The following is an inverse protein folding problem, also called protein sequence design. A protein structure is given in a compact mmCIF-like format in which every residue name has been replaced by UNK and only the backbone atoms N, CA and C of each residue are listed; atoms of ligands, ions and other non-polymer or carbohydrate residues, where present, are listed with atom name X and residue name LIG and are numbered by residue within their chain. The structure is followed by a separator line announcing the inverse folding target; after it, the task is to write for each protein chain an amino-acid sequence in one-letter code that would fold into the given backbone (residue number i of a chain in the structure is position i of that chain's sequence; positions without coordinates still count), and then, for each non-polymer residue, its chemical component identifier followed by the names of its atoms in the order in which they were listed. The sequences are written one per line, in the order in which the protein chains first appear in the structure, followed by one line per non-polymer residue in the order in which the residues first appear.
data_IF_909059611225
#
_entry.id   IF_909059611225
#
_cell.length_a   1.000
_cell.length_b   1.000
_cell.length_c   1.000
_cell.angle_alpha   90.00
_cell.angle_beta   90.00
_cell.angle_gamma   90.00
#
_symmetry.space_group_name_H-M   'P 1'
#
loop_
_entity.id
_entity.type
_entity.pdbx_description
1 polymer ?
#
# COMPACT_ATOMS: atom_id res chain seq x y z
N UNK A 1 -12.49 -19.70 9.83
CA UNK A 1 -12.35 -18.68 10.56
C UNK A 1 -12.40 -17.69 8.94
N UNK A 2 -12.27 -15.86 8.72
CA UNK A 2 -12.25 -15.17 7.66
C UNK A 2 -11.04 -14.42 8.16
N UNK A 3 -10.19 -14.76 7.03
CA UNK A 3 -9.04 -14.20 7.28
C UNK A 3 -8.72 -12.77 7.69
N UNK A 4 -7.22 -12.36 7.85
CA UNK A 4 -7.34 -10.59 7.95
C UNK A 4 -6.68 -10.33 6.87
N UNK A 5 -7.21 -9.01 6.48
CA UNK A 5 -6.32 -8.09 5.41
C UNK A 5 -5.40 -6.82 5.56
N UNK A 6 -4.14 -6.77 5.33
CA UNK A 6 -2.94 -5.89 5.70
C UNK A 6 -3.26 -5.37 4.54
N UNK A 7 -2.93 -3.79 4.42
CA UNK A 7 -2.24 -3.12 3.22
C UNK A 7 -0.77 -2.55 3.75
N UNK A 8 -0.20 -2.40 3.49
CA UNK A 8 1.52 -1.59 3.60
C UNK A 8 1.60 -0.61 2.31
N UNK A 9 0.80 1.00 2.86
CA UNK A 9 1.29 1.82 2.59
C UNK A 9 2.54 3.06 2.18
N UNK A 10 2.13 3.76 2.09
CA UNK A 10 3.25 4.82 2.27
C UNK A 10 4.48 5.28 0.31
N UNK A 11 4.95 6.24 1.32
CA UNK A 11 5.43 6.92 -0.42
C UNK A 11 6.88 6.07 -1.13
N UNK A 12 7.16 6.13 -2.17
CA UNK A 12 8.18 5.60 -2.87
C UNK A 12 9.64 5.27 -1.75
N UNK A 13 10.26 4.01 -1.85
CA UNK A 13 11.65 3.68 -1.33
C UNK A 13 11.35 3.43 0.40
N UNK A 14 9.98 4.16 1.07
CA UNK A 14 10.05 4.03 2.66
C UNK A 14 10.37 2.51 2.81
N UNK A 15 10.10 1.79 2.36
CA UNK A 15 10.16 0.50 3.05
C UNK A 15 9.24 -0.69 2.71
N UNK A 16 8.30 -0.27 2.34
CA UNK A 16 7.19 -1.02 2.23
C UNK A 16 6.70 -2.79 1.73
N UNK A 17 7.87 -2.58 0.97
CA UNK A 17 8.19 -4.46 0.25
C UNK A 17 9.35 -4.98 1.38
N UNK A 18 10.03 -4.38 1.88
CA UNK A 18 10.72 -5.14 3.07
C UNK A 18 10.11 -5.08 4.10
N UNK A 19 9.11 -4.38 4.73
CA UNK A 19 8.48 -4.62 5.68
C UNK A 19 7.50 -5.68 5.73
N UNK A 20 6.60 -5.94 3.94
CA UNK A 20 5.74 -6.70 4.20
C UNK A 20 6.60 -8.33 3.96
N UNK A 21 7.60 -8.40 3.41
CA UNK A 21 8.56 -9.61 3.70
C UNK A 21 9.01 -9.76 5.08
N UNK A 22 9.17 -9.25 5.65
CA UNK A 22 10.03 -9.51 7.31
C UNK A 22 8.58 -9.79 8.23
N UNK A 23 7.69 -8.86 7.79
CA UNK A 23 6.32 -9.38 8.54
C UNK A 23 5.60 -11.16 8.01
N UNK A 24 5.31 -11.40 6.30
CA UNK A 24 5.22 -12.46 6.23
C UNK A 24 5.80 -13.49 6.82
N UNK A 25 7.64 -13.46 6.77
CA UNK A 25 8.35 -14.35 7.46
C UNK A 25 8.36 -14.61 8.98
N UNK A 26 7.92 -13.36 10.02
CA UNK A 26 7.77 -13.90 11.33
C UNK A 26 6.60 -14.37 11.73
N UNK A 27 5.22 -14.34 10.59
CA UNK A 27 3.67 -14.83 10.69
C UNK A 27 4.09 -16.81 10.22
N UNK A 28 5.09 -16.66 9.33
CA UNK A 28 5.24 -17.95 8.82
C UNK A 28 5.97 -18.61 9.97
N UNK A 29 7.09 -17.91 10.43
CA UNK A 29 7.91 -18.64 11.64
C UNK A 29 6.88 -18.96 12.61
N UNK A 30 5.58 -18.20 13.27
CA UNK A 30 5.27 -18.41 13.91
C UNK A 30 3.58 -19.37 13.95
N UNK A 31 3.96 -19.90 12.75
CA UNK A 31 2.90 -21.24 12.03
C UNK A 31 1.22 -20.18 11.36
N UNK A 32 1.47 -19.18 11.64
CA UNK A 32 0.27 -18.28 10.74
C UNK A 32 0.73 -18.19 9.45
N UNK A 33 -0.38 -19.34 8.53
CA UNK A 33 -0.91 -18.71 7.64
C UNK A 33 -1.03 -17.81 6.55
N UNK A 34 -0.26 -16.80 5.86
CA UNK A 34 -0.29 -16.26 4.99
C UNK A 34 0.03 -15.56 3.72
N UNK A 35 -0.01 -14.96 2.95
CA UNK A 35 0.57 -14.62 1.59
C UNK A 35 1.29 -12.82 1.45
N UNK A 36 1.91 -12.81 0.20
CA UNK A 36 2.36 -11.65 0.45
C UNK A 36 2.00 -11.64 -0.94
N UNK A 37 1.13 -10.13 -1.19
CA UNK A 37 0.89 -9.65 -2.83
C UNK A 37 1.57 -7.88 -2.80
N UNK A 38 1.28 -7.53 -3.93
CA UNK A 38 1.53 -6.30 -4.21
C UNK A 38 0.51 -5.77 -5.27
N UNK A 39 0.49 -4.19 -5.09
CA UNK A 39 -0.41 -3.73 -6.40
C UNK A 39 0.83 -2.77 -7.29
N UNK A 40 0.81 -2.08 -8.29
CA UNK A 40 -0.29 -3.45 -9.45
C UNK A 40 -0.21 -4.45 -9.29
N UNK A 41 -1.13 -5.42 -9.63
CA UNK A 41 -0.52 -6.81 -9.55
C UNK A 41 0.09 -7.46 -10.43
N UNK A 42 0.63 -9.06 -10.37
CA UNK A 42 0.90 -9.26 -11.36
C UNK A 42 0.50 -10.38 -12.12
N UNK A 43 -1.22 -9.89 -12.15
CA UNK A 43 -2.05 -9.78 -12.79
C UNK A 43 -1.66 -9.54 -13.89
N UNK A 44 -2.59 -9.59 -15.83
CA UNK A 44 -2.61 -9.03 -16.93
C UNK A 44 -2.62 -7.64 -16.70
N UNK A 45 -3.30 -6.72 -16.00
CA UNK A 45 -4.00 -5.28 -16.15
C UNK A 45 -2.19 -4.97 -15.36
N UNK A 46 -2.18 -5.73 -14.54
CA UNK A 46 -0.89 -4.98 -13.31
C UNK A 46 0.07 -5.14 -14.26
N UNK A 47 0.55 -6.18 -14.74
CA UNK A 47 1.46 -6.02 -15.68
C UNK A 47 1.54 -5.14 -16.73
N UNK A 48 0.23 -4.84 -17.44
CA UNK A 48 0.26 -3.70 -18.54
C UNK A 48 0.58 -2.30 -17.85
N UNK A 49 -0.20 -2.12 -16.81
CA UNK A 49 0.41 -0.67 -16.00
C UNK A 49 1.51 -0.29 -15.49
N UNK A 50 2.33 -1.46 -15.10
CA UNK A 50 3.76 -1.53 -15.03
C UNK A 50 4.89 -1.30 -16.19
N UNK A 51 4.29 -1.53 -17.30
CA UNK A 51 4.88 -0.88 -18.65
C UNK A 51 4.95 0.26 -18.89
N UNK A 52 2.85 0.94 -19.04
CA UNK A 52 2.35 2.10 -19.36
C UNK A 52 2.86 2.69 -18.55
N UNK A 53 2.82 3.17 -17.21
CA UNK A 53 2.90 4.54 -16.10
C UNK A 53 4.19 4.98 -17.29
N UNK A 54 5.32 4.39 -17.28
CA UNK A 54 6.45 5.03 -18.00
C UNK A 54 6.62 5.57 -19.25
N UNK A 55 5.27 5.22 -20.10
CA UNK A 55 5.66 5.73 -21.54
C UNK A 55 5.19 6.93 -21.55
N UNK A 56 4.01 7.52 -23.01
CA UNK A 56 3.59 8.75 -23.04
C UNK A 56 2.10 8.29 -22.27
N UNK A 57 2.28 9.08 -21.12
CA UNK A 57 0.84 8.93 -19.74
C UNK A 57 -0.63 8.84 -20.32
N UNK A 58 -0.97 8.00 -19.54
CA UNK A 58 -2.44 8.46 -19.64
C UNK A 58 -3.29 9.67 -18.76
N UNK A 59 -4.36 9.79 -19.79
CA UNK A 59 -5.11 11.34 -18.57
C UNK A 59 -5.05 10.81 -16.91
N UNK A 60 -4.99 11.67 -16.04
CA UNK A 60 -5.75 11.03 -14.39
C UNK A 60 -6.05 10.13 -14.24
N UNK A 61 -7.60 10.77 -14.95
CA UNK A 61 -8.90 9.91 -14.64
C UNK A 61 -8.76 8.05 -15.22
N UNK A 62 -7.99 8.26 -16.52
CA UNK A 62 -7.86 7.04 -17.05
C UNK A 62 -6.80 5.84 -16.41
N UNK A 63 -5.97 6.72 -15.78
CA UNK A 63 -4.84 6.03 -15.10
C UNK A 63 -5.98 5.81 -13.95
N UNK A 64 -6.89 6.50 -12.87
CA UNK A 64 -7.46 5.87 -12.06
C UNK A 64 -7.92 4.52 -12.12
N UNK A 65 -8.84 4.74 -13.31
CA UNK A 65 -9.75 3.61 -13.69
C UNK A 65 -8.90 2.00 -14.36
N UNK A 66 -7.77 2.56 -14.56
CA UNK A 66 -7.02 1.11 -14.81
C UNK A 66 -6.26 0.66 -13.52
N UNK A 67 -5.62 1.59 -12.48
CA UNK A 67 -5.26 1.26 -11.01
C UNK A 67 -6.56 0.61 -10.62
N UNK A 68 -7.54 0.62 -10.51
CA UNK A 68 -9.20 0.27 -10.20
C UNK A 68 -9.33 -0.97 -10.76
N UNK A 69 -9.33 -1.44 -12.12
CA UNK A 69 -9.55 -2.53 -12.55
C UNK A 69 -8.74 -3.35 -12.25
N UNK A 70 -7.23 -2.94 -12.18
CA UNK A 70 -6.03 -4.08 -11.34
C UNK A 70 -6.57 -4.40 -9.93
N UNK A 71 -6.96 -3.61 -9.25
CA UNK A 71 -7.54 -3.70 -8.09
C UNK A 71 -8.75 -4.74 -8.18
N UNK A 72 -9.59 -4.82 -8.64
CA UNK A 72 -10.43 -5.26 -8.74
C UNK A 72 -10.60 -6.40 -8.60
N UNK A 73 -9.55 -6.83 -10.20
CA UNK A 73 -9.47 -8.24 -10.38
C UNK A 73 -8.13 -9.23 -9.58
N UNK A 74 -7.73 -8.45 -8.98
CA UNK A 74 -6.73 -8.99 -7.82
C UNK A 74 -7.37 -9.07 -6.32
N UNK A 75 -8.53 -8.19 -6.39
CA UNK A 75 -9.36 -8.52 -5.40
C UNK A 75 -9.88 -9.67 -5.27
N UNK A 76 -10.60 -10.53 -6.38
CA UNK A 76 -11.35 -11.43 -6.68
C UNK A 76 -10.28 -12.54 -6.75
N UNK A 77 -9.46 -12.49 -7.65
CA UNK A 77 -8.42 -13.63 -7.83
C UNK A 77 -7.86 -14.08 -6.55
N UNK A 78 -6.87 -13.39 -6.02
CA UNK A 78 -6.17 -13.42 -4.68
C UNK A 78 -6.63 -13.05 -3.83
N UNK A 79 -7.14 -12.09 -3.67
CA UNK A 79 -7.31 -11.30 -1.57
C UNK A 79 -8.09 -11.94 -1.26
N UNK A 80 -9.40 -12.11 -2.23
CA UNK A 80 -11.00 -12.73 -1.47
C UNK A 80 -10.41 -14.17 -0.99
N UNK A 81 -10.80 -14.64 -1.86
CA UNK A 81 -10.42 -16.23 -1.72
C UNK A 81 -9.22 -16.64 -0.88
N UNK A 82 -8.14 -15.74 -0.91
CA UNK A 82 -7.36 -16.36 0.55
C UNK A 82 -7.68 -15.71 1.77
N UNK A 83 -8.96 -15.09 1.90
CA UNK A 83 -9.48 -14.49 3.35
C UNK A 83 -10.57 -15.61 3.70
N UNK A 84 -11.16 -16.30 2.41
CA UNK A 84 -12.26 -17.03 2.90
C UNK A 84 -11.39 -18.66 3.09
N UNK A 85 -9.96 -18.97 2.66
CA UNK A 85 -9.56 -19.69 3.23
C UNK A 85 -8.57 -19.29 5.01
N UNK A 86 -9.13 -18.23 5.47
CA UNK A 86 -8.74 -17.62 6.91
C UNK A 86 -6.81 -17.14 7.08
N UNK A 87 -6.42 -17.13 5.58
CA UNK A 87 -4.99 -16.81 5.73
C UNK A 87 -5.21 -15.05 6.27
N UNK A 88 -4.13 -15.01 6.80
CA UNK A 88 -3.17 -13.13 6.33
C UNK A 88 -2.71 -12.62 4.89
N UNK A 89 -3.87 -12.08 4.64
CA UNK A 89 -3.36 -11.48 2.89
C UNK A 89 -2.78 -9.96 3.14
N UNK A 90 -1.26 -9.84 2.99
CA UNK A 90 -0.25 -9.00 2.86
C UNK A 90 -0.44 -8.03 1.99
N UNK A 91 -0.91 -6.97 1.17
CA UNK A 91 -0.55 -5.97 0.19
C UNK A 91 0.00 -5.45 0.28
N UNK A 92 1.45 -5.17 -0.60
CA UNK A 92 2.31 -4.19 -0.77
C UNK A 92 1.08 -3.16 -1.83
N UNK A 93 0.89 -1.56 -0.86
CA UNK A 93 0.19 -0.74 -1.58
C UNK A 93 -1.14 -1.48 -1.88
N UNK A 94 -2.62 -0.92 -1.79
CA UNK A 94 -3.67 -0.74 -1.92
C UNK A 94 -4.95 0.40 -2.43
N UNK A 95 -5.69 0.55 -1.71
CA UNK A 95 -6.16 1.86 -2.22
C UNK A 95 -5.92 3.11 -1.83
N UNK A 96 -5.18 3.01 -0.52
CA UNK A 96 -4.71 4.54 -0.07
C UNK A 96 -3.53 4.63 -1.01
N UNK A 97 -2.87 4.23 -1.74
CA UNK A 97 -1.64 4.56 -2.52
C UNK A 97 -2.48 5.13 -4.00
N UNK A 98 -3.67 4.85 -4.67
CA UNK A 98 -4.31 5.65 -5.36
C UNK A 98 -5.25 6.90 -4.82
N UNK A 99 -5.77 6.98 -3.60
CA UNK A 99 -6.12 7.88 -3.03
C UNK A 99 -5.05 9.57 -2.99
N UNK A 100 -4.06 8.92 -2.44
CA UNK A 100 -2.65 9.62 -2.71
C UNK A 100 -2.46 10.06 -4.07
N UNK A 101 -1.54 9.50 -4.51
CA UNK A 101 -1.04 9.57 -6.49
C UNK A 101 -2.12 9.87 -7.08
N UNK A 102 -3.06 9.60 -7.58
CA UNK A 102 -4.06 10.11 -8.15
C UNK A 102 -4.95 11.19 -8.09
N UNK A 103 -4.75 11.36 -6.85
CA UNK A 103 -5.87 12.78 -6.65
C UNK A 103 -4.26 13.82 -6.63
N UNK A 104 -3.39 13.51 -6.48
CA UNK A 104 -2.07 14.69 -6.51
C UNK A 104 -1.51 14.82 -8.18
N UNK A 105 -2.45 13.90 -8.90
CA UNK A 105 -2.84 13.89 -10.74
C UNK A 105 -4.05 14.81 -11.20
N UNK A 106 -4.47 15.31 -9.81
CA UNK A 106 -6.53 16.20 -10.17
C UNK A 106 -7.12 15.43 -9.85
N UNK A 107 -7.17 14.28 -10.14
CA UNK A 107 -8.83 13.07 -9.89
C UNK A 107 -8.89 13.60 -8.52
N UNK A 108 -10.47 13.69 -8.01
CA UNK A 108 -11.52 14.01 -6.94
C UNK A 108 -11.32 12.67 -6.22
N UNK A 109 -11.34 12.75 -4.70
CA UNK A 109 -10.87 11.42 -4.03
C UNK A 109 -12.10 10.95 -3.99
N UNK A 110 -13.35 11.50 -3.71
CA UNK A 110 -14.47 11.13 -3.60
C UNK A 110 -15.32 10.01 -4.85
N UNK A 111 -14.60 10.32 -6.15
CA UNK A 111 -14.43 9.76 -7.29
C UNK A 111 -13.51 8.50 -7.36
N UNK A 112 -12.16 8.89 -6.54
CA UNK A 112 -11.49 7.32 -6.44
C UNK A 112 -11.84 6.18 -5.41
N UNK A 113 -12.28 6.83 -4.40
CA UNK A 113 -13.31 6.35 -3.49
C UNK A 113 -14.62 5.25 -4.39
N UNK A 114 -15.47 6.36 -5.32
CA UNK A 114 -16.75 5.24 -5.90
C UNK A 114 -16.23 4.05 -6.83
N UNK A 115 -14.98 4.90 -7.62
CA UNK A 115 -14.51 3.47 -8.66
C UNK A 115 -14.06 2.29 -7.85
N UNK A 116 -13.51 2.20 -7.35
CA UNK A 116 -13.12 1.10 -5.97
C UNK A 116 -13.96 0.60 -5.03
N UNK A 117 -15.42 0.98 -5.11
CA UNK A 117 -16.08 0.48 -4.14
C UNK A 117 -16.37 -0.98 -3.53
N UNK A 118 -16.03 -1.43 -5.09
CA UNK A 118 -16.32 -3.01 -5.18
C UNK A 118 -14.76 -3.46 -4.64
N UNK A 119 -14.14 -3.07 -4.23
CA UNK A 119 -12.76 -4.04 -3.99
C UNK A 119 -13.11 -4.12 -2.26
N UNK A 120 -12.69 -4.96 -1.52
CA UNK A 120 -12.92 -5.06 -0.16
C UNK A 120 -11.88 -3.97 0.80
N UNK A 121 -12.00 -3.70 1.62
CA UNK A 121 -11.06 -2.53 2.53
C UNK A 121 -10.60 -3.66 3.71
N UNK A 122 -8.98 -3.14 3.18
CA UNK A 122 -7.92 -4.12 4.67
C UNK A 122 -8.45 -3.85 5.98
N UNK A 123 -8.13 -5.09 6.88
CA UNK A 123 -8.76 -4.57 8.51
C UNK A 123 -7.66 -3.81 9.17
N UNK A 124 -6.36 -3.47 8.58
CA UNK A 124 -5.16 -3.10 9.31
C UNK A 124 -4.83 -2.22 7.72
N UNK A 125 -4.47 -0.94 7.61
CA UNK A 125 -3.85 -0.42 6.40
C UNK A 125 -2.39 0.76 7.68
N UNK A 126 -1.73 -0.30 7.19
CA UNK A 126 -0.22 0.34 7.77
C UNK A 126 0.43 1.45 6.74
N UNK A 127 0.77 2.54 7.39
CA UNK A 127 1.37 3.79 6.43
C UNK A 127 2.81 4.08 7.17
N UNK A 128 3.97 3.45 6.55
CA UNK A 128 5.43 3.85 6.26
C UNK A 128 5.41 5.30 5.86
N UNK A 129 5.59 6.10 7.03
CA UNK A 129 6.55 7.43 6.92
C UNK A 129 7.98 7.41 6.99
N UNK A 130 8.65 8.67 6.65
CA UNK A 130 9.56 9.04 6.76
C UNK A 130 9.88 10.58 6.71
N UNK A 131 11.34 11.05 6.84
CA UNK A 131 11.72 12.43 6.57
C UNK A 131 12.06 12.74 4.90
N UNK A 132 11.60 13.49 4.41
CA UNK A 132 12.03 13.70 2.95
C UNK A 132 13.55 13.26 2.55
N UNK A 133 14.46 13.91 3.98
CA UNK A 133 16.10 13.64 3.76
C UNK A 133 16.11 11.80 3.53
N UNK A 134 15.63 11.26 4.19
CA UNK A 134 15.88 9.71 4.03
C UNK A 134 15.00 9.35 2.92
N UNK A 135 14.69 9.24 3.02
CA UNK A 135 13.84 9.36 1.12
C UNK A 135 14.45 9.70 0.47
N UNK A 136 14.97 10.69 0.19
CA UNK A 136 15.64 11.45 -1.02
C UNK A 136 17.06 10.55 -1.02
N UNK A 137 17.96 10.44 -0.16
CA UNK A 137 18.91 9.62 0.39
C UNK A 137 18.71 8.47 -0.08
N UNK A 138 18.07 7.48 0.27
CA UNK A 138 17.31 6.10 -0.57
C UNK A 138 17.07 6.10 -1.83
N UNK A 139 16.73 7.44 -2.56
CA UNK A 139 16.58 7.35 -4.07
C UNK A 139 17.44 7.73 -4.64
N UNK A 140 19.02 8.62 -4.04
CA UNK A 140 19.81 9.29 -4.88
C UNK A 140 20.86 7.68 -5.34
N UNK A 141 20.79 6.86 -4.18
CA UNK A 141 21.38 5.19 -4.05
C UNK A 141 21.35 4.56 -4.80
N UNK A 142 20.37 5.13 -6.05
CA UNK A 142 19.73 3.30 -7.88
C UNK A 142 19.99 4.74 -8.30
N UNK A 143 20.72 3.86 -9.62
CA UNK A 143 20.80 5.30 -11.06
C UNK A 143 20.01 5.29 -11.68
N UNK A 144 18.52 4.73 -11.70
CA UNK A 144 17.28 4.83 -12.41
C UNK A 144 16.06 5.69 -11.84
N UNK A 145 16.26 6.85 -12.64
CA UNK A 145 15.01 8.13 -12.31
C UNK A 145 14.02 7.49 -12.50
N UNK A 146 12.44 7.79 -11.85
CA UNK A 146 11.36 7.74 -12.63
C UNK A 146 10.66 9.43 -12.93
N UNK A 147 9.51 9.32 -13.36
CA UNK A 147 8.74 10.51 -13.48
C UNK A 147 8.41 11.07 -12.08
N UNK A 148 8.07 9.77 -11.16
CA UNK A 148 8.04 10.18 -9.58
C UNK A 148 9.20 10.93 -8.93
N UNK A 149 10.51 11.56 -9.30
CA UNK A 149 11.33 11.17 -8.49
C UNK A 149 11.92 12.85 -8.66
N UNK A 150 11.15 13.58 -8.61
CA UNK A 150 11.36 15.45 -8.28
C UNK A 150 11.17 15.08 -6.41
N UNK A 151 11.92 16.10 -6.30
CA UNK A 151 12.41 15.95 -4.80
C UNK A 151 11.10 16.63 -4.44
N UNK A 152 10.52 17.79 -5.16
CA UNK A 152 9.05 18.33 -4.61
C UNK A 152 7.74 17.56 -5.12
N UNK A 153 7.82 16.49 -5.45
CA UNK A 153 7.17 15.62 -5.66
C UNK A 153 6.39 14.54 -4.83
N UNK A 154 8.20 14.28 -4.37
CA UNK A 154 8.20 13.16 -3.01
C UNK A 154 7.65 13.94 -1.84
N UNK A 155 7.71 15.35 -1.62
CA UNK A 155 7.82 15.93 -0.45
C UNK A 155 5.70 16.49 -0.61
N UNK A 156 5.40 15.94 -1.78
CA UNK A 156 3.90 16.12 -1.83
C UNK A 156 3.04 15.00 -1.58
N UNK A 157 3.78 13.68 -2.52
CA UNK A 157 3.31 12.31 -1.84
C UNK A 157 3.57 12.27 -0.08
N UNK A 158 4.62 12.57 0.42
CA UNK A 158 4.75 12.44 1.78
C UNK A 158 3.57 13.26 2.72
N UNK A 159 3.26 14.66 2.69
CA UNK A 159 2.19 15.53 3.03
C UNK A 159 0.97 14.63 2.54
N UNK A 160 0.58 14.62 1.45
CA UNK A 160 -0.61 13.77 0.67
C UNK A 160 -0.86 12.61 1.58
N UNK A 161 -0.06 11.41 1.59
CA UNK A 161 -0.16 10.61 2.71
C UNK A 161 -0.48 10.93 4.11
N UNK A 162 0.46 11.95 4.95
CA UNK A 162 -0.04 12.02 6.23
C UNK A 162 -0.99 13.05 6.57
N UNK A 163 -1.80 13.68 5.31
CA UNK A 163 -3.16 14.05 5.38
C UNK A 163 -3.90 13.42 5.21
N UNK A 164 -4.30 12.82 3.95
CA UNK A 164 -5.41 11.54 4.04
C UNK A 164 -5.29 10.36 4.61
N UNK A 165 -4.40 9.99 5.33
CA UNK A 165 -4.13 9.19 6.54
C UNK A 165 -4.78 9.34 7.56
N UNK A 166 -4.69 10.52 7.96
CA UNK A 166 -5.27 11.43 9.26
C UNK A 166 -7.04 11.56 9.27
N UNK A 167 -7.27 12.17 7.73
CA UNK A 167 -8.95 12.27 7.46
C UNK A 167 -9.45 10.77 7.20
N UNK A 168 -8.92 10.33 6.94
CA UNK A 168 -9.52 8.60 6.80
C UNK A 168 -9.55 7.93 8.36
N UNK A 169 -8.69 7.83 9.48
CA UNK A 169 -8.54 7.56 10.75
C UNK A 169 -9.33 8.21 11.30
N UNK A 170 -10.00 9.85 11.14
CA UNK A 170 -11.17 9.86 11.42
C UNK A 170 -12.67 9.31 11.06
N UNK A 171 -12.47 8.76 10.09
CA UNK A 171 -13.61 8.12 9.31
C UNK A 171 -13.78 6.17 10.29
N UNK A 172 -14.79 5.81 11.16
CA UNK A 172 -14.81 4.62 11.81
C UNK A 172 -14.62 3.55 10.82
N UNK A 173 -14.81 3.77 9.66
CA UNK A 173 -14.35 2.19 8.91
C UNK A 173 -12.95 2.55 8.45
N UNK A 174 -11.85 2.84 8.55
CA UNK A 174 -10.80 3.18 8.20
C UNK A 174 -9.91 2.70 9.46
N UNK A 175 -9.50 1.60 9.77
CA UNK A 175 -8.26 1.22 10.89
C UNK A 175 -6.80 1.64 10.13
N UNK A 176 -6.35 2.43 10.76
CA UNK A 176 -4.87 2.80 10.06
C UNK A 176 -3.84 3.40 11.11
N UNK A 177 -2.73 2.79 10.55
CA UNK A 177 -1.47 2.99 11.81
C UNK A 177 -0.34 3.42 10.77
N UNK A 178 -0.35 4.55 11.75
CA UNK A 178 0.94 5.78 10.83
C UNK A 178 2.32 5.23 11.33
N UNK A 179 3.29 4.48 11.20
CA UNK A 179 4.47 4.33 11.51
C UNK A 179 5.63 5.15 10.81
N UNK A 180 5.96 5.98 11.60
CA UNK A 180 7.46 6.84 11.18
C UNK A 180 9.02 5.77 11.20
N UNK A 181 9.45 6.12 10.19
CA UNK A 181 10.42 4.47 9.46
C UNK A 181 11.73 5.74 9.79
N UNK A 182 12.90 5.07 10.59
CA UNK A 182 13.95 5.80 10.96
C UNK A 182 15.18 4.62 9.58
N UNK A 183 16.68 5.15 9.82
CA UNK A 183 17.43 3.89 9.46
C UNK A 183 17.59 2.16 10.10
N UNK A 184 17.19 2.05 11.23
CA UNK A 184 16.88 0.72 11.31
C UNK A 184 15.49 0.10 11.15
N UNK A 185 15.85 -0.73 10.40
CA UNK A 185 15.39 -1.82 9.78
C UNK A 185 14.16 -2.69 10.69
N UNK A 186 14.93 -2.93 11.91
CA UNK A 186 14.18 -3.86 12.86
C UNK A 186 14.17 -3.35 13.68
N UNK A 187 14.12 -2.18 14.27
CA UNK A 187 13.27 -1.18 15.26
C UNK A 187 11.72 -1.11 13.98
N UNK A 188 11.61 -0.76 12.73
CA UNK A 188 10.44 -0.67 11.97
C UNK A 188 9.85 -1.55 11.60
N UNK A 189 10.45 -2.88 11.85
CA UNK A 189 9.79 -4.27 12.09
C UNK A 189 8.95 -4.79 13.12
N UNK A 190 9.93 -4.25 14.21
CA UNK A 190 9.30 -4.16 15.61
C UNK A 190 7.69 -3.35 15.88
N UNK A 191 7.73 -2.46 15.16
CA UNK A 191 6.35 -1.39 15.11
C UNK A 191 5.68 -1.83 14.20
N UNK A 192 6.29 -2.68 13.22
CA UNK A 192 5.04 -3.14 12.55
C UNK A 192 4.65 -4.67 12.75
N UNK A 193 4.98 -5.31 13.76
CA UNK A 193 4.66 -6.77 13.86
C UNK A 193 3.35 -5.98 15.21
N UNK A 194 3.71 -5.27 16.15
CA UNK A 194 3.22 -4.80 17.70
C UNK A 194 1.99 -3.85 16.81
N UNK A 195 1.96 -3.23 15.81
CA UNK A 195 0.87 -2.76 14.96
C UNK A 195 -0.12 -4.26 14.54
N UNK A 196 0.06 -5.08 14.18
CA UNK A 196 -0.30 -5.87 13.18
C UNK A 196 -1.06 -7.09 14.42
N UNK A 197 -0.24 -7.17 15.62
CA UNK A 197 -0.59 -7.85 16.52
C UNK A 197 -1.84 -8.45 17.11
N UNK A 198 -2.38 -6.77 17.85
CA UNK A 198 -4.01 -7.37 17.68
C UNK A 198 -5.27 -7.51 16.87
N UNK A 199 -4.57 -7.26 15.57
CA UNK A 199 -5.65 -7.44 14.60
C UNK A 199 -5.95 -9.31 14.53
N UNK A 200 -4.38 -9.78 13.92
CA UNK A 200 -4.49 -11.09 13.97
C UNK A 200 -4.66 -11.98 14.98
N UNK A 201 -5.00 -11.31 16.35
CA UNK A 201 -5.47 -12.80 17.29
C UNK A 201 -6.25 -12.96 17.65
N UNK A 202 -7.18 -11.92 16.89
CA UNK A 202 -8.75 -12.27 16.73
C UNK A 202 -9.04 -13.50 15.76
N UNK A 203 -8.35 -13.96 14.83
CA UNK A 203 -8.36 -15.28 14.21
C UNK A 203 -7.48 -16.80 14.61
N UNK A 204 -6.30 -16.00 14.71
CA UNK A 204 -5.31 -17.15 15.76
C UNK A 204 -4.85 -17.29 17.18
#
# INVERSE_FOLDING_TARGET
MKGVFISIEGPDRVGKSTQGRLLRDKLRDAGVPCILTKEPSDDKIGIFLRKEIHGKGFYPETEALLFAADRLEHYRRVILPSLNEGKVVISVRYLLSSLVYQSISGVDIEWIEEINKYSGVPDLTIVLLSDKETIIDRIRKKKRKSKFESEEFQEMVIEKYRQISRDLSRKHFWNIEIIETGMDLEETSEKVMRAVSPVISKVY
#
